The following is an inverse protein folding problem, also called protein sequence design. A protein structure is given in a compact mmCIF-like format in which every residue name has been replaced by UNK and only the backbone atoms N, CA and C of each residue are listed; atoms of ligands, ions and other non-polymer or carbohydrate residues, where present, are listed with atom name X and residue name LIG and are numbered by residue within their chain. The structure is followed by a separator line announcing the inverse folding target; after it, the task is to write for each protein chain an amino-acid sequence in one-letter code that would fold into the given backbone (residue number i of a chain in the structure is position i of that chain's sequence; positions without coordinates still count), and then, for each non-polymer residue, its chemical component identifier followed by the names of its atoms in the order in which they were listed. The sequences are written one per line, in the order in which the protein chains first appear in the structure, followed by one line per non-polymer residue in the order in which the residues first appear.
data_IF_699838684895
#
_entry.id   IF_699838684895
#
_cell.length_a   1.000
_cell.length_b   1.000
_cell.length_c   1.000
_cell.angle_alpha   90.00
_cell.angle_beta   90.00
_cell.angle_gamma   90.00
#
_symmetry.space_group_name_H-M   'P 1'
#
loop_
_entity.id
_entity.type
_entity.pdbx_description
1 polymer ?
#
# COMPACT_ATOMS: atom_id res chain seq x y z
N UNK A 1 -7.21 -27.64 -7.01
CA UNK A 1 -5.69 -27.31 -6.96
C UNK A 1 -5.38 -25.44 -6.71
N UNK A 2 -5.74 -25.08 -5.86
CA UNK A 2 -5.20 -23.81 -5.31
C UNK A 2 -3.36 -23.04 -5.60
N UNK A 3 -3.65 -23.15 -6.85
CA UNK A 3 -1.66 -22.16 -6.15
C UNK A 3 -1.97 -21.02 -5.49
N UNK A 4 -1.03 -21.13 -4.10
CA UNK A 4 -0.82 -20.46 -2.99
C UNK A 4 0.35 -19.34 -3.99
N UNK A 5 -0.20 -18.48 -4.15
CA UNK A 5 0.81 -16.94 -4.35
C UNK A 5 1.64 -16.45 -3.09
N UNK A 6 2.75 -17.30 -2.44
CA UNK A 6 3.47 -17.05 -1.93
C UNK A 6 4.10 -15.91 -2.31
N UNK A 7 4.17 -15.00 -1.48
CA UNK A 7 4.64 -13.33 -1.92
C UNK A 7 6.20 -13.78 -1.51
N UNK A 8 7.07 -13.85 -2.64
CA UNK A 8 8.65 -13.99 -2.35
C UNK A 8 8.94 -12.86 -1.75
N UNK A 9 9.66 -12.67 -0.20
CA UNK A 9 10.39 -11.61 0.11
C UNK A 9 11.84 -11.25 -0.78
N UNK A 10 11.86 -9.84 -1.09
CA UNK A 10 13.24 -9.77 -1.88
C UNK A 10 14.17 -9.44 -0.72
N UNK A 11 15.46 -9.29 -1.57
CA UNK A 11 16.30 -9.56 -0.34
C UNK A 11 16.96 -7.88 -0.84
N UNK A 12 17.92 -7.19 -0.02
CA UNK A 12 18.05 -5.67 -0.15
C UNK A 12 18.57 -5.02 -1.22
N UNK A 13 18.99 -6.14 -2.33
CA UNK A 13 19.44 -6.23 -3.87
C UNK A 13 17.90 -6.34 -4.52
N UNK A 14 16.62 -6.58 -4.44
CA UNK A 14 15.50 -6.97 -5.02
C UNK A 14 15.33 -8.34 -5.63
N UNK A 15 16.34 -9.41 -5.06
CA UNK A 15 16.37 -10.13 -5.89
C UNK A 15 15.70 -11.41 -4.88
N UNK A 16 14.82 -12.49 -5.32
CA UNK A 16 13.84 -13.15 -4.39
C UNK A 16 14.62 -13.70 -3.25
N UNK A 17 14.28 -13.81 -1.86
CA UNK A 17 15.08 -14.87 -0.87
C UNK A 17 14.24 -16.17 -1.21
N UNK A 18 15.15 -17.12 -1.50
CA UNK A 18 14.74 -18.42 -2.07
C UNK A 18 15.49 -19.12 -0.30
N UNK A 19 14.46 -19.31 0.90
CA UNK A 19 14.95 -20.18 1.75
C UNK A 19 14.67 -21.05 1.36
N UNK A 20 16.01 -22.09 1.98
CA UNK A 20 15.90 -23.63 1.45
C UNK A 20 14.43 -24.06 2.77
N UNK A 21 13.81 -25.02 2.25
CA UNK A 21 12.37 -25.38 2.73
C UNK A 21 12.84 -25.41 4.52
N UNK A 22 14.24 -26.13 4.52
CA UNK A 22 14.53 -26.58 6.26
C UNK A 22 14.78 -24.77 7.03
N UNK A 23 15.16 -23.61 6.44
CA UNK A 23 15.09 -22.82 7.40
C UNK A 23 13.61 -21.87 7.30
N UNK A 24 12.99 -22.71 6.65
CA UNK A 24 10.97 -21.99 6.98
C UNK A 24 10.78 -22.06 7.82
N UNK A 25 10.41 -21.45 8.77
CA UNK A 25 9.85 -21.59 9.91
C UNK A 25 8.44 -21.50 9.74
N UNK A 26 7.56 -22.29 9.23
CA UNK A 26 6.15 -22.51 8.88
C UNK A 26 5.30 -21.93 10.53
N UNK A 27 5.48 -22.15 11.46
CA UNK A 27 4.92 -21.24 12.59
C UNK A 27 4.83 -20.09 12.77
N UNK A 28 5.90 -19.19 12.64
CA UNK A 28 6.10 -17.75 12.09
C UNK A 28 4.74 -17.12 11.39
N UNK A 29 5.33 -17.86 9.84
CA UNK A 29 4.12 -17.69 8.90
C UNK A 29 2.69 -18.02 9.27
N UNK A 30 2.06 -18.60 10.01
CA UNK A 30 0.85 -18.83 10.24
C UNK A 30 0.64 -18.15 11.67
N UNK A 31 1.66 -17.67 12.35
CA UNK A 31 1.47 -16.49 13.60
C UNK A 31 0.96 -15.13 12.80
N UNK A 32 1.64 -14.61 12.14
CA UNK A 32 1.51 -13.61 11.12
C UNK A 32 0.37 -13.00 9.98
N UNK A 33 0.05 -14.57 9.77
CA UNK A 33 -1.24 -14.83 8.74
C UNK A 33 -2.22 -14.86 9.69
N UNK A 34 -2.01 -15.53 10.96
CA UNK A 34 -3.84 -15.12 11.36
C UNK A 34 -3.68 -13.93 12.43
N UNK A 35 -2.67 -12.85 12.49
CA UNK A 35 -2.73 -11.67 12.94
C UNK A 35 -3.21 -10.76 11.61
N UNK A 36 -2.67 -10.77 10.21
CA UNK A 36 -3.35 -10.32 9.10
C UNK A 36 -5.11 -10.85 8.96
N UNK A 37 -5.10 -11.63 9.05
CA UNK A 37 -6.37 -12.69 8.66
C UNK A 37 -7.97 -11.98 10.10
N UNK A 38 -7.37 -11.37 11.50
CA UNK A 38 -7.91 -10.64 12.63
C UNK A 38 -7.91 -9.29 12.13
N UNK A 39 -6.91 -8.76 11.28
CA UNK A 39 -6.98 -7.51 11.06
C UNK A 39 -7.69 -6.92 10.16
N UNK A 40 -9.22 -7.61 9.52
CA UNK A 40 -10.00 -7.32 8.37
C UNK A 40 -10.97 -6.62 9.17
N UNK A 41 -11.84 -5.67 8.78
CA UNK A 41 -12.88 -5.51 9.73
C UNK A 41 -14.01 -6.41 9.82
N UNK A 42 -14.24 -6.66 10.86
CA UNK A 42 -15.19 -7.58 11.67
C UNK A 42 -15.67 -8.21 12.33
N UNK A 43 -15.05 -7.26 13.82
CA UNK A 43 -15.69 -7.55 15.18
C UNK A 43 -14.95 -8.84 15.54
N UNK A 44 -13.80 -9.41 14.54
CA UNK A 44 -12.93 -10.52 15.28
C UNK A 44 -13.43 -12.08 14.91
N UNK A 45 -12.96 -13.11 14.85
CA UNK A 45 -13.20 -14.09 14.39
C UNK A 45 -12.80 -15.79 14.99
N UNK A 46 -13.47 -16.70 14.67
CA UNK A 46 -14.05 -17.68 15.62
C UNK A 46 -12.65 -18.62 14.73
N UNK A 47 -12.15 -19.69 16.05
CA UNK A 47 -10.86 -20.64 15.34
C UNK A 47 -11.55 -21.23 14.42
N UNK A 48 -13.07 -21.72 13.57
CA UNK A 48 -13.00 -21.94 12.66
C UNK A 48 -12.86 -20.98 11.28
N UNK A 49 -13.33 -20.07 11.23
CA UNK A 49 -13.28 -19.20 10.49
C UNK A 49 -11.51 -18.83 10.03
N UNK A 50 -10.55 -18.27 11.42
CA UNK A 50 -9.46 -18.51 11.28
C UNK A 50 -9.02 -19.57 10.40
N UNK A 51 -9.36 -20.89 10.51
CA UNK A 51 -8.96 -21.55 10.21
C UNK A 51 -9.13 -22.29 8.60
N UNK A 52 -10.21 -21.36 8.08
CA UNK A 52 -10.53 -21.48 6.75
C UNK A 52 -10.00 -20.06 6.32
N UNK A 53 -9.93 -19.06 6.79
CA UNK A 53 -9.07 -17.89 6.47
C UNK A 53 -7.56 -18.20 5.57
N UNK A 54 -6.80 -19.14 6.86
CA UNK A 54 -5.67 -19.27 6.34
C UNK A 54 -5.02 -20.68 5.86
N UNK A 55 -6.21 -21.62 5.68
CA UNK A 55 -5.99 -22.49 4.98
C UNK A 55 -5.24 -23.91 5.69
N UNK A 56 -5.33 -23.41 7.14
CA UNK A 56 -5.04 -24.61 8.04
C UNK A 56 -5.87 -25.87 8.82
N UNK A 57 -5.72 -26.47 9.38
CA UNK A 57 -6.66 -27.57 10.55
C UNK A 57 -7.23 -26.37 11.67
N UNK A 58 -8.43 -26.77 12.33
CA UNK A 58 -8.74 -25.94 13.70
C UNK A 58 -8.05 -26.19 14.51
N UNK A 59 -7.04 -27.09 14.85
CA UNK A 59 -6.37 -27.72 16.00
C UNK A 59 -4.90 -27.05 15.96
N UNK A 60 -4.22 -26.85 14.31
CA UNK A 60 -3.61 -26.00 13.84
C UNK A 60 -4.23 -24.12 14.18
N UNK A 61 -4.89 -23.77 14.03
CA UNK A 61 -5.43 -22.16 14.33
C UNK A 61 -5.52 -22.30 15.41
N UNK A 62 -6.23 -23.04 16.18
CA UNK A 62 -6.25 -23.09 17.65
C UNK A 62 -5.14 -22.74 18.51
N UNK A 63 -4.23 -23.56 18.58
CA UNK A 63 -2.77 -23.38 18.66
C UNK A 63 -1.78 -22.15 18.62
N UNK A 64 -2.30 -21.42 17.21
CA UNK A 64 -1.67 -20.33 16.86
C UNK A 64 -2.19 -19.29 17.18
N UNK A 65 -3.61 -19.61 17.65
CA UNK A 65 -4.50 -18.48 18.27
C UNK A 65 -4.11 -18.42 19.88
N UNK A 66 -4.06 -19.26 20.68
CA UNK A 66 -3.65 -19.25 22.00
C UNK A 66 -2.42 -19.28 22.19
N UNK A 67 -1.39 -19.43 21.39
CA UNK A 67 0.03 -18.50 21.96
C UNK A 67 -0.03 -17.26 21.19
N UNK A 68 -0.66 -16.61 20.60
CA UNK A 68 -0.50 -15.35 20.07
C UNK A 68 -1.63 -14.26 21.41
N UNK A 69 -2.50 -15.40 22.12
CA UNK A 69 -3.36 -14.77 23.31
C UNK A 69 -2.34 -14.79 24.42
N UNK A 70 -1.80 -15.22 24.65
CA UNK A 70 -0.65 -15.35 25.85
C UNK A 70 0.14 -14.75 25.84
N UNK A 71 0.87 -14.68 24.28
CA UNK A 71 1.76 -12.95 23.99
C UNK A 71 1.01 -12.31 24.10
N UNK A 72 0.02 -11.81 24.21
CA UNK A 72 -0.71 -10.82 24.64
C UNK A 72 -1.29 -9.88 23.23
N UNK A 73 -1.09 -10.40 22.63
CA UNK A 73 -1.25 -9.62 20.76
C UNK A 73 -2.66 -9.89 20.78
N UNK A 74 -3.22 -10.80 21.37
CA UNK A 74 -4.96 -11.47 20.75
C UNK A 74 -5.70 -11.40 22.20
N UNK A 75 -6.73 -11.35 22.33
CA UNK A 75 -7.41 -11.25 23.36
C UNK A 75 -9.25 -11.96 22.91
N UNK A 76 -9.80 -12.57 23.76
CA UNK A 76 -10.95 -13.80 23.60
C UNK A 76 -12.04 -13.49 24.29
N UNK A 77 -13.57 -13.30 23.97
CA UNK A 77 -14.25 -13.95 24.73
C UNK A 77 -15.00 -14.72 25.15
N UNK A 78 -13.95 -16.03 24.74
CA UNK A 78 -14.53 -17.54 25.03
C UNK A 78 -14.45 -17.81 23.46
N UNK A 79 -15.04 -17.31 22.23
CA UNK A 79 -15.68 -17.56 20.99
C UNK A 79 -14.87 -16.69 20.31
N UNK A 80 -14.58 -15.86 20.03
CA UNK A 80 -13.94 -14.79 19.17
C UNK A 80 -13.15 -14.22 19.56
N UNK A 81 -11.41 -14.24 18.53
CA UNK A 81 -10.17 -13.69 19.10
C UNK A 81 -10.15 -12.56 18.09
N UNK A 82 -9.80 -11.63 19.00
CA UNK A 82 -9.49 -10.05 18.14
C UNK A 82 -8.47 -9.83 18.62
N UNK A 83 -7.70 -8.54 18.06
CA UNK A 83 -5.88 -7.87 18.23
C UNK A 83 -6.20 -7.06 19.32
N UNK A 84 -5.00 -7.10 20.20
CA UNK A 84 -5.01 -6.00 20.93
C UNK A 84 -3.98 -4.82 20.27
N UNK A 85 -4.15 -3.88 21.04
CA UNK A 85 -3.53 -2.34 21.31
C UNK A 85 -2.13 -2.90 21.47
N UNK A 86 -1.45 -4.05 21.64
CA UNK A 86 0.43 -4.95 21.50
C UNK A 86 0.52 -4.54 20.68
N UNK A 87 -0.30 -5.38 19.22
CA UNK A 87 0.01 -5.23 18.06
C UNK A 87 0.67 -3.63 17.57
N UNK A 88 0.53 -2.86 18.00
CA UNK A 88 0.83 -1.35 17.64
C UNK A 88 2.19 -0.88 17.86
N UNK A 89 2.47 -1.98 19.30
CA UNK A 89 4.06 -1.67 19.28
C UNK A 89 5.36 -2.38 18.24
N UNK A 90 4.53 -3.45 17.39
CA UNK A 90 5.28 -4.28 16.47
C UNK A 90 5.45 -3.36 15.26
N UNK A 91 4.94 -2.56 14.83
CA UNK A 91 4.81 -1.34 13.89
C UNK A 91 5.64 -0.02 14.56
N UNK A 92 5.63 0.07 15.58
CA UNK A 92 6.40 0.64 16.18
C UNK A 92 8.21 0.96 15.41
N UNK A 93 8.70 0.08 15.23
CA UNK A 93 10.18 0.18 15.22
C UNK A 93 10.09 0.37 13.51
N UNK A 94 9.11 -0.19 12.80
CA UNK A 94 9.01 0.74 11.68
C UNK A 94 8.63 1.86 11.00
N UNK A 95 8.04 2.57 12.69
CA UNK A 95 7.24 3.89 11.98
C UNK A 95 9.12 4.86 13.02
N UNK A 96 9.52 4.40 13.49
CA UNK A 96 11.14 4.91 14.25
C UNK A 96 12.26 5.05 13.08
N UNK A 97 11.80 4.50 12.27
CA UNK A 97 12.77 4.55 10.57
C UNK A 97 12.24 5.69 9.27
N UNK A 98 11.10 5.53 9.86
CA UNK A 98 10.56 6.38 8.76
C UNK A 98 9.15 7.33 9.76
N UNK A 99 9.55 8.42 9.95
CA UNK A 99 8.87 9.59 9.96
C UNK A 99 7.72 9.84 8.88
N UNK A 100 7.99 9.64 8.12
CA UNK A 100 7.24 9.63 6.81
C UNK A 100 5.24 9.39 7.12
N UNK A 101 4.49 8.51 7.39
CA UNK A 101 3.41 8.92 8.03
C UNK A 101 2.86 10.14 8.72
N UNK A 102 3.90 10.34 9.92
CA UNK A 102 3.69 11.54 10.88
C UNK A 102 4.05 12.73 9.82
N UNK A 103 4.99 12.42 9.53
CA UNK A 103 5.61 14.09 9.05
C UNK A 103 4.43 14.51 7.44
N UNK A 104 4.33 13.58 6.53
CA UNK A 104 3.17 13.44 5.89
C UNK A 104 1.30 14.06 6.23
N UNK A 105 0.85 13.40 7.23
CA UNK A 105 -0.34 13.57 7.94
C UNK A 105 -1.15 15.02 8.02
N UNK A 106 -0.23 15.93 8.72
CA UNK A 106 -0.53 17.97 8.65
C UNK A 106 -0.89 18.34 6.81
N UNK A 107 0.47 18.04 6.09
CA UNK A 107 0.30 18.34 4.80
C UNK A 107 -0.54 17.97 3.66
N UNK A 108 -1.44 16.34 3.90
CA UNK A 108 -2.20 15.39 3.07
C UNK A 108 -3.62 16.54 4.11
N UNK A 109 -3.60 16.66 5.03
CA UNK A 109 -5.08 17.29 5.82
C UNK A 109 -4.88 19.01 5.25
N UNK A 110 -3.94 19.39 4.78
CA UNK A 110 -3.82 20.76 4.07
C UNK A 110 -4.53 20.56 2.21
N UNK A 111 -4.24 19.83 2.05
CA UNK A 111 -4.03 19.17 0.67
C UNK A 111 -5.46 18.94 0.55
N UNK A 112 -6.61 17.83 1.18
CA UNK A 112 -7.39 17.48 1.69
C UNK A 112 -8.49 18.59 1.56
N UNK A 113 -8.40 19.65 2.76
CA UNK A 113 -8.83 20.87 3.00
C UNK A 113 -8.92 21.62 1.42
N UNK A 114 -7.84 22.26 0.10
CA UNK A 114 -7.91 22.68 -0.93
C UNK A 114 -8.46 22.24 -1.67
N UNK A 115 -8.39 20.81 -1.63
CA UNK A 115 -8.73 20.14 -2.84
C UNK A 115 -10.56 19.80 -2.82
N UNK A 116 -10.79 19.64 -1.25
CA UNK A 116 -12.40 18.31 -1.00
C UNK A 116 -12.23 17.06 -1.66
N UNK A 117 -10.86 15.92 -1.61
CA UNK A 117 -11.07 15.03 -2.35
C UNK A 117 -9.91 14.26 -1.17
N UNK A 118 -9.89 13.19 -1.42
CA UNK A 118 -9.24 12.12 -0.78
C UNK A 118 -8.22 12.17 -0.95
N UNK A 119 -6.93 12.17 0.36
CA UNK A 119 -5.41 11.91 -0.32
C UNK A 119 -4.89 11.26 0.34
N UNK A 120 -3.24 10.79 0.18
CA UNK A 120 -2.67 9.53 1.02
C UNK A 120 -1.37 9.76 0.38
N UNK A 121 -0.75 8.83 1.49
CA UNK A 121 0.67 8.39 0.98
C UNK A 121 1.13 6.96 1.20
N UNK A 122 1.84 6.69 0.28
CA UNK A 122 1.80 5.57 -0.61
C UNK A 122 3.73 5.23 -0.83
N UNK A 123 3.77 3.65 -0.23
CA UNK A 123 5.40 3.27 -0.91
C UNK A 123 5.52 1.74 -1.57
N UNK A 124 6.55 1.28 -2.09
CA UNK A 124 6.57 0.65 -2.89
C UNK A 124 6.57 -0.75 -2.08
N UNK A 125 6.05 -1.48 -2.02
CA UNK A 125 5.90 -3.25 -1.48
C UNK A 125 5.96 -4.37 -2.24
N UNK A 126 7.04 -4.95 -2.56
CA UNK A 126 6.98 -5.93 -3.87
C UNK A 126 6.06 -5.42 -5.37
N UNK A 127 5.42 -5.66 -5.52
CA UNK A 127 5.09 -5.24 -7.10
C UNK A 127 3.62 -4.74 -6.49
N UNK A 128 3.15 -4.37 -5.29
CA UNK A 128 1.91 -3.93 -4.78
C UNK A 128 2.87 -2.30 -4.11
N UNK A 129 1.46 -1.13 -3.97
CA UNK A 129 1.76 -0.27 -3.46
C UNK A 129 0.88 -0.71 -1.88
N UNK A 130 1.58 0.09 -1.07
CA UNK A 130 0.95 -0.01 0.64
C UNK A 130 1.05 1.49 0.77
N UNK A 131 -0.44 1.30 1.36
CA UNK A 131 -1.19 3.08 1.77
C UNK A 131 -0.23 3.23 3.47
N UNK A 132 0.21 3.95 3.48
CA UNK A 132 1.04 4.45 4.97
C UNK A 132 0.30 5.62 5.85
N UNK A 133 -0.11 6.64 5.17
CA UNK A 133 -1.11 7.83 5.76
C UNK A 133 -2.43 7.98 4.60
N UNK A 134 -3.53 8.37 5.14
CA UNK A 134 -4.35 8.57 4.72
C UNK A 134 -5.50 9.72 5.29
N UNK A 135 -5.86 10.73 4.79
CA UNK A 135 -7.10 11.49 5.20
C UNK A 135 -8.23 11.34 3.81
N UNK A 136 -8.93 11.95 4.24
CA UNK A 136 -10.55 11.79 3.28
C UNK A 136 -11.59 13.46 4.35
N UNK A 137 -12.32 13.74 3.20
CA UNK A 137 -13.22 14.99 3.76
C UNK A 137 -14.38 13.94 4.36
N UNK A 138 -15.23 14.29 5.24
CA UNK A 138 -16.61 13.69 6.16
C UNK A 138 -17.21 13.74 5.02
N UNK A 139 -17.67 12.45 4.20
CA UNK A 139 -18.90 12.40 3.02
C UNK A 139 -19.32 10.85 3.45
N UNK A 140 -20.83 10.88 3.42
CA UNK A 140 -21.61 9.79 3.40
C UNK A 140 -20.81 8.77 1.76
N UNK A 141 -20.45 9.14 1.14
CA UNK A 141 -20.17 7.75 -0.26
C UNK A 141 -18.39 8.56 -0.01
N UNK A 142 -17.57 7.48 0.87
CA UNK A 142 -16.46 7.46 0.28
C UNK A 142 -16.05 6.98 -0.35
N UNK A 143 -14.69 6.56 -1.17
CA UNK A 143 -13.80 5.29 -1.37
C UNK A 143 -12.89 4.65 -0.14
N UNK A 144 -13.41 3.38 0.32
CA UNK A 144 -13.09 3.36 1.40
C UNK A 144 -11.52 2.34 1.41
N UNK A 145 -10.80 3.02 1.36
CA UNK A 145 -9.23 2.55 1.64
C UNK A 145 -8.31 2.81 2.56
N UNK A 146 -8.36 2.22 3.44
CA UNK A 146 -7.77 2.80 4.87
C UNK A 146 -6.33 2.48 4.70
N UNK A 147 -5.38 2.77 5.72
CA UNK A 147 -4.08 2.69 6.31
C UNK A 147 -3.93 1.49 6.10
N UNK A 148 -2.49 0.51 5.58
CA UNK A 148 -2.58 -1.02 5.23
C UNK A 148 -3.11 -1.73 3.70
N UNK A 149 -3.89 -0.40 2.71
CA UNK A 149 -4.42 -1.03 1.96
C UNK A 149 -3.58 -1.18 1.09
N UNK A 150 -3.80 -2.51 0.15
CA UNK A 150 -2.23 -2.97 -0.92
C UNK A 150 -3.14 -3.07 -2.27
N UNK A 151 -2.10 -2.12 -3.31
CA UNK A 151 -2.95 -2.26 -4.36
C UNK A 151 -2.64 -2.29 -5.41
N UNK A 152 -2.04 -2.87 -6.94
CA UNK A 152 -1.22 -3.42 -8.20
C UNK A 152 -0.50 -1.98 -8.29
N UNK A 153 0.82 -2.34 -8.51
CA UNK A 153 1.59 -0.83 -8.57
C UNK A 153 0.82 -0.43 -10.00
N UNK A 154 1.35 -1.19 -11.07
CA UNK A 154 1.00 -1.02 -12.75
C UNK A 154 -0.30 -0.07 -12.80
N UNK A 155 -1.09 -0.54 -11.51
CA UNK A 155 -3.12 0.05 -12.41
C UNK A 155 -2.84 1.38 -11.52
N UNK A 156 -2.17 1.67 -10.31
CA UNK A 156 -2.37 2.55 -9.80
C UNK A 156 -1.78 3.96 -10.10
N UNK A 157 -1.96 5.71 -9.76
CA UNK A 157 -0.96 6.22 -9.85
C UNK A 157 0.15 6.04 -9.39
N UNK A 158 -0.02 6.58 -7.67
CA UNK A 158 1.16 5.84 -7.13
C UNK A 158 1.84 5.14 -7.36
N UNK A 159 1.42 3.86 -7.94
CA UNK A 159 2.18 2.98 -8.46
C UNK A 159 2.93 3.18 -8.95
N UNK A 160 2.58 4.07 -10.39
CA UNK A 160 3.50 4.23 -11.18
C UNK A 160 4.57 5.19 -11.07
N UNK A 161 4.11 6.18 -10.33
CA UNK A 161 5.06 7.54 -9.84
C UNK A 161 6.40 6.33 -9.32
N UNK A 162 6.21 5.34 -8.12
CA UNK A 162 7.42 4.77 -7.84
C UNK A 162 7.68 3.34 -8.26
N UNK A 163 7.09 3.10 -9.55
CA UNK A 163 7.76 2.34 -10.46
C UNK A 163 8.90 3.28 -11.41
N UNK A 164 8.29 4.59 -11.59
CA UNK A 164 8.77 5.48 -13.00
C UNK A 164 10.54 5.76 -11.65
N UNK A 165 10.21 5.87 -10.37
CA UNK A 165 11.57 5.99 -9.58
C UNK A 165 12.50 4.99 -9.56
N UNK A 166 12.41 3.60 -9.56
CA UNK A 166 12.96 2.85 -9.87
C UNK A 166 14.54 2.64 -10.78
N UNK A 167 15.60 2.23 -10.35
CA UNK A 167 16.82 2.02 -11.24
C UNK A 167 16.28 1.10 -12.65
N UNK A 168 16.75 0.93 -13.88
CA UNK A 168 16.60 0.24 -15.26
C UNK A 168 16.31 -1.32 -14.23
N UNK A 169 16.97 -1.58 -13.79
CA UNK A 169 17.32 -3.46 -13.82
C UNK A 169 16.25 -3.92 -12.44
N UNK A 170 15.64 -2.73 -11.87
CA UNK A 170 14.98 -3.19 -10.65
C UNK A 170 13.17 -3.35 -11.57
N UNK A 171 12.99 -1.94 -12.52
CA UNK A 171 12.15 -1.93 -12.96
C UNK A 171 11.98 -3.04 -14.08
N UNK A 172 13.05 -3.71 -15.02
CA UNK A 172 12.92 -4.72 -15.49
C UNK A 172 12.61 -5.89 -15.03
N UNK A 173 12.97 -5.84 -13.63
CA UNK A 173 12.98 -7.35 -12.97
C UNK A 173 11.52 -7.08 -12.92
N UNK A 174 10.87 -5.86 -11.90
CA UNK A 174 9.25 -5.58 -11.79
C UNK A 174 8.81 -6.13 -13.57
N UNK A 175 8.81 -5.82 -14.49
CA UNK A 175 8.19 -6.20 -15.59
C UNK A 175 8.18 -7.84 -16.13
N UNK A 176 9.26 -8.36 -15.78
CA UNK A 176 9.48 -9.26 -16.38
C UNK A 176 8.46 -10.46 -15.07
N UNK A 177 8.19 -9.94 -14.34
CA UNK A 177 7.31 -10.63 -13.55
C UNK A 177 5.99 -10.24 -12.88
N UNK A 178 5.30 -9.28 -13.29
CA UNK A 178 4.05 -8.67 -12.99
C UNK A 178 3.13 -9.42 -13.98
N UNK A 179 2.01 -9.65 -13.68
CA UNK A 179 1.06 -10.06 -14.35
C UNK A 179 0.12 -8.89 -14.52
N UNK A 180 -0.04 -8.42 -15.72
CA UNK A 180 -1.18 -7.28 -16.04
C UNK A 180 -2.40 -7.72 -16.10
N UNK A 181 -3.26 -7.61 -14.91
CA UNK A 181 -4.64 -8.12 -15.41
C UNK A 181 -5.17 -7.22 -15.58
N UNK A 182 -6.35 -7.18 -16.84
CA UNK A 182 -7.20 -5.99 -16.69
C UNK A 182 -8.40 -6.05 -15.63
N UNK A 183 -8.32 -4.79 -14.93
CA UNK A 183 -9.20 -4.43 -13.52
C UNK A 183 -10.61 -3.71 -14.13
N UNK A 184 -9.83 -3.23 -15.60
CA UNK A 184 -11.27 -2.13 -15.64
C UNK A 184 -10.52 -2.70 -17.66
N UNK A 185 -11.30 -1.88 -18.16
CA UNK A 185 -11.58 -1.69 -19.71
C UNK A 185 -9.98 -0.43 -20.20
N UNK A 186 -10.15 0.22 -19.22
CA UNK A 186 -9.22 0.90 -19.35
C UNK A 186 -7.77 0.93 -18.80
N UNK A 187 -7.67 -0.38 -17.90
CA UNK A 187 -6.37 -0.67 -17.51
C UNK A 187 -5.74 -0.77 -18.42
N UNK A 188 -4.10 -0.28 -18.54
CA UNK A 188 -2.94 -0.80 -18.97
C UNK A 188 -2.74 -2.30 -19.29
N UNK A 189 -2.56 -3.22 -20.12
CA UNK A 189 -2.27 -4.53 -20.04
C UNK A 189 -1.00 -4.93 -20.29
N UNK A 190 0.22 -4.46 -21.16
CA UNK A 190 0.46 -4.51 -21.93
C UNK A 190 2.46 -4.05 -21.59
N UNK A 191 3.34 -4.68 -20.86
CA UNK A 191 4.58 -3.88 -20.88
C UNK A 191 4.96 -2.98 -21.23
N UNK A 192 4.77 -3.22 -22.89
CA UNK A 192 5.47 -1.55 -23.83
C UNK A 192 4.55 -0.29 -23.40
N UNK A 193 2.71 -0.43 -23.83
CA UNK A 193 1.96 0.48 -23.16
C UNK A 193 2.76 1.10 -21.65
N UNK A 194 2.98 0.11 -20.85
CA UNK A 194 3.08 0.30 -19.21
C UNK A 194 4.63 1.18 -19.24
N UNK A 195 5.21 0.50 -19.92
CA UNK A 195 6.94 1.44 -19.92
C UNK A 195 6.77 2.77 -20.43
N UNK A 196 5.90 2.67 -21.93
CA UNK A 196 6.04 4.02 -21.97
C UNK A 196 5.18 5.62 -21.15
N UNK A 197 3.91 4.68 -20.72
CA UNK A 197 3.66 5.28 -19.44
C UNK A 197 4.47 5.67 -18.45
N UNK A 198 5.48 5.08 -17.66
CA UNK A 198 6.49 5.29 -16.67
C UNK A 198 7.30 6.46 -16.85
N UNK A 199 7.93 6.05 -18.85
CA UNK A 199 8.61 7.51 -18.79
C UNK A 199 8.01 8.42 -19.28
N UNK A 200 6.92 8.74 -19.48
CA UNK A 200 6.07 9.63 -19.30
C UNK A 200 5.50 10.46 -17.90
N UNK A 201 5.42 9.67 -16.93
CA UNK A 201 5.73 9.75 -15.26
C UNK A 201 6.79 10.61 -15.05
N UNK A 202 8.42 10.07 -15.39
CA UNK A 202 9.63 10.10 -15.38
C UNK A 202 9.44 11.64 -15.60
N UNK A 203 9.16 12.11 -17.22
CA UNK A 203 9.01 13.03 -17.50
C UNK A 203 8.50 14.42 -17.03
N UNK A 204 7.27 14.82 -16.89
CA UNK A 204 5.83 15.49 -16.35
C UNK A 204 6.28 15.15 -14.77
N UNK A 205 7.11 14.07 -14.16
CA UNK A 205 7.20 13.91 -12.71
C UNK A 205 5.63 13.91 -11.97
N UNK A 206 4.66 13.68 -12.20
CA UNK A 206 3.50 13.15 -11.75
C UNK A 206 2.74 12.11 -12.56
N UNK A 207 1.79 10.98 -12.06
CA UNK A 207 1.19 10.49 -12.60
C UNK A 207 -0.28 10.70 -12.67
N UNK A 208 -1.23 10.34 -13.41
CA UNK A 208 -2.72 10.12 -13.73
C UNK A 208 -2.63 8.90 -14.35
N UNK A 209 -4.03 8.35 -13.70
CA UNK A 209 -4.82 7.32 -13.65
C UNK A 209 -6.43 7.46 -13.93
N UNK A 210 -6.73 7.21 -14.89
CA UNK A 210 -8.29 7.70 -15.37
C UNK A 210 -9.32 6.16 -15.12
N UNK A 211 -9.90 6.12 -14.02
CA UNK A 211 -10.64 4.41 -14.28
C UNK A 211 -10.00 3.15 -14.86
N UNK A 212 -8.55 3.02 -14.52
CA UNK A 212 -8.08 1.91 -14.81
C UNK A 212 -7.63 0.78 -13.68
N UNK A 213 -7.77 1.37 -12.39
CA UNK A 213 -7.75 0.33 -11.06
C UNK A 213 -9.38 -0.16 -10.86
N UNK A 214 -10.28 1.05 -10.90
CA UNK A 214 -11.53 1.04 -10.66
C UNK A 214 -12.48 2.08 -11.61
N UNK A 215 -13.52 1.58 -12.43
CA UNK A 215 -14.37 2.43 -12.83
C UNK A 215 -14.79 3.52 -11.54
N UNK A 216 -14.82 4.70 -11.97
CA UNK A 216 -15.70 5.61 -11.48
C UNK A 216 -14.43 6.52 -10.62
N UNK A 217 -13.27 6.05 -10.54
CA UNK A 217 -12.35 6.62 -9.85
C UNK A 217 -11.35 7.19 -10.68
N UNK A 218 -10.43 8.36 -10.17
CA UNK A 218 -9.58 9.41 -10.92
C UNK A 218 -8.79 9.35 -9.73
N UNK A 219 -7.50 9.40 -10.56
CA UNK A 219 -6.68 10.10 -9.15
C UNK A 219 -4.88 10.44 -9.93
N UNK A 220 -4.65 11.41 -9.35
CA UNK A 220 -3.00 11.89 -10.01
C UNK A 220 -2.13 11.62 -8.46
N UNK A 221 -0.82 11.26 -8.92
CA UNK A 221 0.44 11.18 -7.91
C UNK A 221 1.94 12.05 -8.10
N UNK A 222 1.91 12.19 -7.57
CA UNK A 222 3.41 13.07 -7.35
C UNK A 222 4.57 11.60 -6.25
N UNK A 223 6.04 12.28 -6.69
CA UNK A 223 7.09 11.26 -6.32
C UNK A 223 7.01 11.99 -4.42
N UNK A 224 7.88 11.46 -3.45
CA UNK A 224 8.32 12.19 -2.29
C UNK A 224 9.60 11.68 -2.29
N UNK A 225 10.97 12.22 -2.40
CA UNK A 225 11.82 11.72 -3.02
C UNK A 225 12.36 12.08 -1.40
N UNK A 226 14.18 11.46 -0.99
CA UNK A 226 15.05 10.98 -0.09
C UNK A 226 16.03 12.28 -0.06
N UNK A 227 16.94 12.46 0.60
CA UNK A 227 17.60 13.59 0.82
C UNK A 227 18.36 13.16 -0.23
N UNK A 228 19.00 11.86 -0.92
CA UNK A 228 19.77 11.12 -2.12
C UNK A 228 18.87 11.20 -3.02
N UNK A 229 17.70 11.82 -3.73
CA UNK A 229 16.27 11.94 -4.48
C UNK A 229 15.89 10.72 -5.41
N UNK A 230 16.50 9.70 -4.68
CA UNK A 230 15.24 8.72 -4.95
C UNK A 230 13.70 8.44 -4.52
N UNK A 231 13.42 8.24 -5.07
CA UNK A 231 12.02 7.79 -4.79
C UNK A 231 11.95 6.99 -3.58
N UNK A 232 11.37 7.57 -2.79
CA UNK A 232 10.54 6.62 -1.49
C UNK A 232 9.40 6.53 -1.32
N UNK A 233 8.43 7.45 -1.46
CA UNK A 233 6.84 7.18 -1.80
C UNK A 233 6.23 8.18 -2.49
N UNK A 234 5.27 7.88 -2.68
CA UNK A 234 4.62 8.61 -3.80
C UNK A 234 3.08 9.46 -2.73
N UNK A 235 3.00 10.61 -2.48
CA UNK A 235 1.53 11.61 -2.08
C UNK A 235 0.96 11.35 -3.71
N UNK A 236 -1.23 11.16 -3.14
CA UNK A 236 -1.79 11.36 -4.19
C UNK A 236 -2.95 12.05 -3.71
N UNK A 237 -3.83 12.70 -4.54
CA UNK A 237 -5.28 12.68 -4.20
C UNK A 237 -6.40 12.21 -5.47
N UNK A 238 -7.25 11.71 -4.84
CA UNK A 238 -7.95 11.05 -5.58
C UNK A 238 -9.72 11.22 -5.90
N UNK A 239 -10.28 11.31 -6.94
CA UNK A 239 -11.70 11.71 -7.15
C UNK A 239 -12.85 11.08 -7.80
N UNK A 240 -14.07 11.38 -7.24
CA UNK A 240 -14.98 10.30 -8.26
C UNK A 240 -15.05 11.09 -9.81
N UNK A 241 -15.07 10.33 -10.63
CA UNK A 241 -15.15 10.51 -12.07
C UNK A 241 -16.10 11.56 -12.60
N UNK A 242 -17.20 11.10 -12.12
CA UNK A 242 -18.72 11.89 -11.99
C UNK A 242 -18.04 13.66 -11.50
N UNK A 243 -17.40 13.84 -10.79
CA UNK A 243 -17.38 15.39 -10.33
C UNK A 243 -15.72 15.53 -10.78
N UNK A 244 -14.76 15.34 -11.05
CA UNK A 244 -13.86 15.89 -11.21
C UNK A 244 -13.16 15.41 -12.82
N UNK A 245 -13.13 15.88 -13.55
CA UNK A 245 -12.42 15.82 -14.86
C UNK A 245 -11.26 15.14 -14.95
N UNK A 246 -10.61 14.79 -16.12
CA UNK A 246 -8.66 14.38 -16.06
C UNK A 246 -8.37 16.04 -16.20
N UNK A 247 -9.13 17.11 -17.20
CA UNK A 247 -8.51 18.25 -17.32
C UNK A 247 -8.69 18.96 -16.14
N UNK A 248 -9.54 19.37 -15.40
CA UNK A 248 -9.57 19.74 -13.85
C UNK A 248 -8.48 18.63 -13.07
N UNK A 249 -8.52 17.78 -12.54
CA UNK A 249 -7.81 16.88 -12.13
C UNK A 249 -6.21 17.54 -12.26
N UNK A 250 -5.77 17.48 -13.88
CA UNK A 250 -4.26 18.54 -13.95
C UNK A 250 -4.36 19.48 -13.95
N UNK A 251 -5.14 20.20 -14.33
CA UNK A 251 -5.13 21.95 -14.06
C UNK A 251 -5.44 22.11 -12.37
N UNK A 252 -6.17 21.94 -11.83
CA UNK A 252 -6.73 22.31 -10.35
C UNK A 252 -5.78 21.25 -9.21
N UNK A 253 -5.54 20.21 -9.41
CA UNK A 253 -5.31 18.95 -8.11
C UNK A 253 -3.83 18.54 -8.64
N UNK A 254 -3.18 18.59 -9.29
CA UNK A 254 -1.70 18.21 -9.38
C UNK A 254 -1.33 19.16 -9.26
N UNK A 255 -1.21 20.60 -9.40
CA UNK A 255 -0.16 21.93 -8.52
C UNK A 255 -0.30 21.56 -6.93
N UNK A 256 -1.11 21.85 -6.49
CA UNK A 256 -1.41 22.03 -5.03
C UNK A 256 -0.43 20.05 -4.43
N UNK A 257 -1.23 19.09 -5.25
CA UNK A 257 -0.53 17.92 -4.80
C UNK A 257 1.07 17.82 -5.22
N UNK A 258 1.91 18.36 -6.02
CA UNK A 258 3.20 18.23 -5.98
C UNK A 258 3.41 19.60 -4.89
N UNK A 259 2.60 20.60 -4.70
CA UNK A 259 3.67 21.20 -3.73
C UNK A 259 3.42 20.73 -2.16
N UNK A 260 2.53 19.76 -2.05
CA UNK A 260 2.26 18.96 -0.88
C UNK A 260 3.23 18.12 -0.67
N UNK A 261 3.77 17.35 -1.99
CA UNK A 261 4.91 16.12 -2.21
C UNK A 261 6.16 16.91 -1.57
N UNK A 262 6.54 18.18 -2.07
CA UNK A 262 8.00 18.59 -1.77
C UNK A 262 8.00 19.08 -0.12
N UNK A 263 6.81 19.65 0.05
CA UNK A 263 6.83 20.12 1.49
C UNK A 263 7.05 18.91 2.74
N UNK A 264 6.27 17.44 1.73
CA UNK A 264 6.48 16.52 2.83
C UNK A 264 8.28 16.11 2.92
N UNK A 265 8.70 16.38 1.57
CA UNK A 265 10.17 16.11 1.33
C UNK A 265 11.29 16.88 2.16
N UNK A 266 11.09 18.14 2.74
CA UNK A 266 11.62 19.35 3.18
C UNK A 266 11.24 18.76 4.44
N UNK A 267 10.22 18.43 5.21
CA UNK A 267 10.35 18.32 6.23
C UNK A 267 10.46 16.75 7.10
N UNK A 268 10.99 15.50 5.90
CA UNK A 268 11.51 14.19 6.07
C UNK A 268 12.39 14.69 6.43
N UNK A 269 13.57 15.59 5.66
CA UNK A 269 15.13 16.00 5.27
C UNK A 269 15.43 16.42 7.27
N UNK A 270 14.27 17.15 7.33
CA UNK A 270 14.61 18.04 8.92
C UNK A 270 14.76 16.69 9.81
N UNK A 271 13.28 15.83 9.42
CA UNK A 271 13.40 14.79 10.75
C UNK A 271 14.08 13.39 11.04
N UNK A 272 15.24 13.72 9.44
CA UNK A 272 16.40 12.22 9.58
C UNK A 272 17.78 13.04 9.85
N UNK A 273 18.28 12.66 11.00
CA UNK A 273 19.40 13.32 10.84
C UNK A 273 20.55 12.39 10.36
#
# INVERSE_FOLDING_TARGET
MGAQTTLGALDMAGKPIQLRDADFVRSIERGLAVISALGRPGGGLTVAEVARAIGVTRASARRTLLTLEQLGYLRTDGRRFTLTPKLLALGHGYRSGLALPDVARPHLQQLMETTDEFCSVSVLDGDETLCVARVAPARIMNVAMPVGTRLPAYATCVGRVLLAGLHADELDGYLDRVELRALTPATRTTVPALRDELDRVRRQRYAVVDQELERGLRSAAAPIHDVAGRVIAAANVGALAGRVTVATLRRALVPPLRATAESIERDLAVAQP
#
